data_IF_115956148107
#
_entry.id   IF_115956148107
#
_cell.length_a   1.000
_cell.length_b   1.000
_cell.length_c   1.000
_cell.angle_alpha   90.00
_cell.angle_beta   90.00
_cell.angle_gamma   90.00
#
_symmetry.space_group_name_H-M   'P 1'
#
loop_
_entity.id
_entity.type
_entity.pdbx_description
1 polymer ?
#
# COMPACT_ATOMS: atom_id res chain seq x y z
N UNK A 1 -39.58 -13.69 -49.70
CA UNK A 1 -39.75 -12.06 -49.35
C UNK A 1 -39.07 -11.92 -47.42
N UNK A 2 -38.14 -12.04 -47.12
CA UNK A 2 -37.21 -10.55 -46.64
C UNK A 2 -38.00 -10.01 -45.75
N UNK A 3 -37.72 -9.75 -44.54
CA UNK A 3 -37.62 -9.00 -43.57
C UNK A 3 -38.29 -9.24 -42.04
N UNK A 4 -37.49 -9.12 -40.82
CA UNK A 4 -36.47 -8.20 -41.42
C UNK A 4 -35.63 -8.16 -39.78
N UNK A 5 -34.68 -8.88 -40.10
CA UNK A 5 -33.61 -8.52 -38.61
C UNK A 5 -34.12 -7.27 -38.09
N UNK A 6 -34.38 -7.20 -36.66
CA UNK A 6 -34.50 -6.58 -35.75
C UNK A 6 -32.91 -6.58 -34.83
N UNK A 7 -32.13 -5.99 -35.28
CA UNK A 7 -30.81 -5.99 -34.89
C UNK A 7 -30.54 -5.26 -33.37
N UNK A 8 -30.08 -6.34 -32.20
CA UNK A 8 -30.09 -5.92 -30.79
C UNK A 8 -28.86 -4.51 -30.94
N UNK A 9 -28.61 -3.36 -30.33
CA UNK A 9 -28.12 -2.43 -29.91
C UNK A 9 -28.39 -1.84 -28.75
N UNK A 10 -27.90 -2.91 -27.50
CA UNK A 10 -27.97 -2.21 -26.61
C UNK A 10 -26.63 -1.70 -26.17
N UNK A 11 -26.41 -0.17 -26.27
CA UNK A 11 -25.31 0.81 -26.61
C UNK A 11 -24.53 0.30 -25.14
N UNK A 12 -23.63 -0.26 -25.27
CA UNK A 12 -22.82 -0.24 -23.92
C UNK A 12 -22.06 1.41 -24.22
N UNK A 13 -22.26 2.12 -23.20
CA UNK A 13 -22.09 3.38 -22.39
C UNK A 13 -20.78 2.83 -21.59
N UNK A 14 -20.16 2.21 -21.89
CA UNK A 14 -18.86 2.17 -20.94
C UNK A 14 -18.42 3.48 -20.71
N UNK A 15 -18.53 3.90 -19.63
CA UNK A 15 -17.91 5.04 -18.72
C UNK A 15 -16.01 5.21 -18.58
N UNK A 16 -15.84 5.88 -19.44
CA UNK A 16 -14.92 6.50 -19.41
C UNK A 16 -14.31 6.93 -17.98
N UNK A 17 -14.77 6.09 -16.71
CA UNK A 17 -13.74 6.98 -16.05
C UNK A 17 -12.78 7.25 -15.83
N UNK A 18 -12.60 8.46 -15.90
CA UNK A 18 -10.90 8.74 -15.48
C UNK A 18 -10.45 8.18 -14.75
N UNK A 19 -9.72 7.43 -14.57
CA UNK A 19 -9.01 6.05 -13.32
C UNK A 19 -7.97 7.01 -12.43
N UNK A 20 -8.81 8.01 -11.85
CA UNK A 20 -7.95 9.36 -10.73
C UNK A 20 -8.52 7.85 -9.35
N UNK A 21 -7.51 7.46 -9.38
CA UNK A 21 -7.78 7.20 -7.91
C UNK A 21 -7.52 7.68 -6.89
N UNK A 22 -8.93 7.91 -6.19
CA UNK A 22 -8.23 8.60 -4.41
C UNK A 22 -7.64 7.66 -3.62
N UNK A 23 -7.54 8.49 -2.48
CA UNK A 23 -6.77 7.47 -1.47
C UNK A 23 -8.47 7.94 -0.41
N UNK A 24 -8.78 6.36 0.18
CA UNK A 24 -10.10 6.46 0.98
C UNK A 24 -9.41 6.26 2.16
N UNK A 25 -9.93 6.72 3.15
CA UNK A 25 -9.50 6.25 4.64
C UNK A 25 -9.93 4.91 5.11
N UNK A 26 -8.68 3.66 5.46
CA UNK A 26 -9.74 2.81 6.13
C UNK A 26 -10.50 2.78 7.25
N UNK A 27 -11.11 2.08 7.56
CA UNK A 27 -12.38 1.95 8.73
C UNK A 27 -11.49 1.17 9.63
N UNK A 28 -10.46 1.79 10.15
CA UNK A 28 -9.65 1.23 11.03
C UNK A 28 -8.83 2.14 11.46
N UNK A 29 -9.12 1.79 12.70
CA UNK A 29 -8.19 3.10 14.05
C UNK A 29 -6.95 2.11 14.34
N UNK A 30 -6.58 3.18 15.07
CA UNK A 30 -4.43 2.51 15.56
C UNK A 30 -5.07 2.60 16.95
N UNK A 31 -5.81 2.15 17.48
CA UNK A 31 -6.57 1.82 18.82
C UNK A 31 -5.09 0.79 19.36
N UNK A 32 -4.52 0.74 20.62
CA UNK A 32 -3.68 -0.07 21.38
C UNK A 32 -1.94 0.14 20.40
N UNK A 33 -1.97 0.97 19.88
CA UNK A 33 0.02 1.57 18.87
C UNK A 33 0.12 2.44 20.45
N UNK A 34 1.20 2.62 20.79
CA UNK A 34 1.78 3.86 20.96
C UNK A 34 1.38 5.12 20.11
N UNK A 35 0.69 6.40 20.47
CA UNK A 35 0.86 6.99 19.60
C UNK A 35 1.42 8.08 18.99
N UNK A 36 1.50 8.69 18.08
CA UNK A 36 2.76 9.14 17.05
C UNK A 36 2.20 10.85 17.11
N UNK A 37 3.14 11.44 16.66
CA UNK A 37 2.79 13.28 16.82
C UNK A 37 2.84 13.37 15.17
N UNK A 38 2.24 14.48 15.02
CA UNK A 38 1.78 15.10 13.28
C UNK A 38 3.39 15.43 12.51
N UNK A 39 4.37 15.02 13.34
CA UNK A 39 5.75 14.98 12.57
C UNK A 39 6.01 13.57 12.38
N UNK A 40 6.09 13.06 11.03
CA UNK A 40 6.68 11.89 10.64
C UNK A 40 8.00 11.21 11.03
N UNK A 41 8.14 10.23 11.58
CA UNK A 41 9.44 9.58 11.89
C UNK A 41 10.28 8.96 10.36
N UNK A 42 11.49 9.03 10.64
CA UNK A 42 12.46 8.20 9.42
C UNK A 42 12.27 6.83 9.48
N UNK A 43 11.96 6.16 10.67
CA UNK A 43 11.86 4.64 10.91
C UNK A 43 10.19 4.03 11.58
N UNK A 44 10.34 3.19 11.15
CA UNK A 44 9.27 2.23 11.69
C UNK A 44 9.38 2.09 12.62
N UNK A 45 8.54 2.52 14.22
CA UNK A 45 8.36 2.22 15.67
C UNK A 45 8.08 1.13 16.24
N UNK A 46 6.99 0.21 15.18
CA UNK A 46 5.84 -0.84 15.33
C UNK A 46 6.31 -2.00 15.83
N UNK A 47 8.04 -2.32 15.06
CA UNK A 47 8.64 -3.32 14.24
C UNK A 47 8.93 -4.45 15.77
N UNK A 48 7.89 -5.66 15.17
CA UNK A 48 7.98 -6.82 16.59
C UNK A 48 6.69 -6.68 17.20
N UNK A 49 5.89 -5.39 16.83
CA UNK A 49 4.46 -5.38 17.73
C UNK A 49 3.54 -6.29 17.06
N UNK A 50 2.62 -7.12 17.72
CA UNK A 50 1.90 -7.96 17.42
C UNK A 50 0.32 -7.17 17.05
N UNK A 51 -0.11 -6.26 17.78
CA UNK A 51 -0.78 -5.25 17.15
C UNK A 51 -0.83 -4.32 16.38
N UNK A 52 0.49 -4.13 16.19
CA UNK A 52 0.74 -3.47 14.84
C UNK A 52 0.66 -4.17 13.44
N UNK A 53 1.04 -5.65 13.46
CA UNK A 53 0.55 -6.59 12.72
C UNK A 53 -0.42 -6.91 12.30
N UNK A 54 -1.52 -7.01 13.27
CA UNK A 54 -2.99 -7.04 13.02
C UNK A 54 -3.67 -5.89 12.26
N UNK A 55 -3.90 -4.90 12.99
CA UNK A 55 -4.29 -3.25 12.79
C UNK A 55 -3.89 -3.13 11.14
N UNK A 56 -2.19 -4.01 11.29
CA UNK A 56 -1.76 -3.59 9.71
C UNK A 56 -2.55 -3.94 8.51
N UNK A 57 -2.90 -5.68 8.71
CA UNK A 57 -3.58 -6.52 7.86
C UNK A 57 -4.72 -5.98 7.45
N UNK A 58 -5.54 -5.57 8.29
CA UNK A 58 -6.81 -4.83 8.53
C UNK A 58 -6.79 -3.31 7.36
N UNK A 59 -5.84 -2.53 7.61
CA UNK A 59 -5.79 -1.47 7.47
C UNK A 59 -4.94 -1.58 5.66
N UNK A 60 -4.22 -2.62 5.65
CA UNK A 60 -4.05 -2.79 4.20
C UNK A 60 -4.36 -3.45 3.02
N UNK A 61 -5.22 -4.54 3.81
CA UNK A 61 -6.65 -5.05 2.66
C UNK A 61 -8.16 -3.74 2.43
N UNK A 62 -8.04 -3.20 3.22
CA UNK A 62 -9.02 -1.70 3.11
C UNK A 62 -8.75 -1.04 1.93
N UNK A 63 -7.27 -0.73 2.11
CA UNK A 63 -6.34 0.28 1.22
C UNK A 63 -5.50 0.49 0.31
N UNK A 64 -4.81 -0.70 0.53
CA UNK A 64 -3.60 -1.05 -0.16
C UNK A 64 -3.88 -2.23 -1.25
N UNK A 65 -4.55 -3.10 -0.90
CA UNK A 65 -4.87 -4.19 -1.70
C UNK A 65 -5.12 -4.26 -3.13
N UNK A 66 -6.58 -3.57 -3.22
CA UNK A 66 -7.25 -3.74 -4.65
C UNK A 66 -5.48 -3.21 -5.61
N UNK A 67 -4.48 -2.88 -5.00
CA UNK A 67 -3.36 -2.37 -6.11
C UNK A 67 -2.66 -3.26 -5.62
N UNK A 68 -2.01 -3.25 -4.96
CA UNK A 68 -0.84 -4.25 -4.29
C UNK A 68 -0.93 -5.61 -3.80
N UNK A 69 -2.41 -6.06 -4.23
CA UNK A 69 -2.74 -7.50 -4.02
C UNK A 69 -3.32 -7.85 -2.90
N UNK A 70 -4.37 -8.80 -2.41
CA UNK A 70 -5.17 -9.04 -1.38
C UNK A 70 -4.21 -9.92 -0.40
N UNK A 71 -4.44 -9.68 0.99
CA UNK A 71 -3.14 -10.19 1.99
C UNK A 71 -1.45 -9.74 1.87
N UNK A 72 -1.45 -8.31 1.20
CA UNK A 72 0.10 -9.05 -0.07
C UNK A 72 0.56 -9.85 -0.83
N UNK A 73 -0.38 -10.78 -1.24
CA UNK A 73 0.06 -11.59 -2.32
C UNK A 73 -0.56 -10.56 -3.99
N UNK A 74 0.58 -10.89 -4.41
CA UNK A 74 0.67 -9.75 -5.44
C UNK A 74 0.59 -10.28 -6.57
N UNK A 75 -0.40 -12.08 -6.87
CA UNK A 75 -0.46 -12.72 -7.88
C UNK A 75 -1.59 -11.42 -8.56
N UNK A 76 -1.60 -11.38 -10.26
CA UNK A 76 -1.73 -10.37 -10.58
C UNK A 76 -2.53 -8.67 -10.52
N UNK A 77 -1.53 -8.69 -9.66
CA UNK A 77 -1.69 -6.89 -8.71
C UNK A 77 -1.21 -6.06 -9.89
N UNK A 78 -2.06 -5.12 -9.83
CA UNK A 78 -1.54 -3.71 -10.99
C UNK A 78 -0.25 -3.36 -10.50
N UNK A 79 -0.09 -3.14 -9.11
CA UNK A 79 1.29 -2.27 -8.68
C UNK A 79 2.17 -3.30 -8.39
N UNK A 80 3.77 -2.85 -7.70
CA UNK A 80 4.27 -3.24 -7.03
C UNK A 80 4.14 -4.02 -6.05
N UNK A 81 4.80 -5.56 -5.92
CA UNK A 81 5.02 -6.48 -4.97
C UNK A 81 5.69 -5.54 -3.55
N UNK A 82 4.68 -5.18 -2.75
CA UNK A 82 5.07 -4.42 -1.41
C UNK A 82 6.16 -5.16 -0.72
N UNK A 83 6.36 -6.44 -0.85
CA UNK A 83 6.85 -7.87 0.27
C UNK A 83 8.25 -7.10 -0.27
N UNK A 84 9.23 -6.73 -0.89
CA UNK A 84 10.03 -6.37 -2.11
C UNK A 84 11.14 -4.98 -1.59
N UNK A 85 10.12 -4.11 -0.54
CA UNK A 85 10.68 -3.12 -0.40
C UNK A 85 11.98 -3.38 0.28
N UNK A 86 12.35 -4.14 1.37
CA UNK A 86 13.02 -4.52 2.30
C UNK A 86 14.54 -5.93 1.46
N UNK A 87 14.11 -5.87 0.04
CA UNK A 87 14.99 -7.31 -0.37
C UNK A 87 16.53 -6.82 -0.61
N UNK A 88 16.47 -5.94 -0.88
CA UNK A 88 18.49 -5.08 -0.96
C UNK A 88 19.00 -5.29 0.49
N UNK A 89 18.10 -4.46 1.42
CA UNK A 89 18.75 -4.73 2.88
C UNK A 89 18.88 -6.37 3.47
N UNK A 90 17.78 -6.88 3.04
CA UNK A 90 18.23 -8.72 3.47
C UNK A 90 19.26 -9.41 2.87
N UNK A 91 20.27 -8.92 1.90
CA UNK A 91 21.63 -9.33 1.71
C UNK A 91 22.63 -9.00 2.50
N UNK A 92 22.56 -7.74 3.44
CA UNK A 92 23.49 -6.87 3.96
C UNK A 92 23.57 -7.85 5.17
N UNK A 93 24.79 -8.30 5.71
CA UNK A 93 25.09 -9.56 6.48
C UNK A 93 25.50 -8.28 7.80
N UNK A 94 26.59 -7.35 7.52
CA UNK A 94 26.60 -6.33 8.69
C UNK A 94 25.20 -5.41 8.97
N UNK A 95 25.15 -5.52 10.30
CA UNK A 95 23.82 -5.48 11.39
C UNK A 95 23.91 -3.64 11.22
N UNK A 96 24.83 -3.08 11.12
CA UNK A 96 24.76 -1.47 11.46
C UNK A 96 24.02 -0.93 9.86
N UNK A 97 24.84 -1.62 8.77
CA UNK A 97 24.31 -1.56 7.33
C UNK A 97 22.83 -1.56 7.05
N UNK A 98 22.67 -2.87 7.72
CA UNK A 98 21.42 -3.55 7.45
C UNK A 98 20.69 -2.64 8.20
N UNK A 99 20.49 -2.30 9.27
CA UNK A 99 19.47 -0.91 9.90
C UNK A 99 19.54 0.07 9.59
N UNK A 100 21.06 0.38 8.80
CA UNK A 100 20.77 2.10 7.75
C UNK A 100 19.78 1.37 6.80
N UNK A 101 19.98 0.57 6.06
CA UNK A 101 19.37 0.32 4.78
C UNK A 101 18.03 0.09 5.07
N UNK A 102 17.26 -0.02 5.88
CA UNK A 102 15.73 -0.33 6.60
C UNK A 102 15.49 1.05 6.59
N UNK A 103 16.09 1.90 7.30
CA UNK A 103 15.87 3.41 7.78
C UNK A 103 15.37 4.37 6.10
N UNK A 104 16.90 3.98 5.71
CA UNK A 104 16.44 4.85 4.22
C UNK A 104 15.06 4.17 3.17
N UNK A 105 14.45 2.97 3.66
CA UNK A 105 13.96 1.94 2.73
C UNK A 105 12.47 2.76 3.37
N UNK A 106 12.35 3.04 5.13
CA UNK A 106 11.00 3.46 5.70
C UNK A 106 10.88 4.89 5.68
N UNK A 107 12.07 5.26 5.10
CA UNK A 107 11.68 7.04 4.55
C UNK A 107 11.12 7.57 3.74
N UNK A 108 11.58 6.32 2.62
CA UNK A 108 11.15 5.79 1.07
C UNK A 108 9.81 5.47 1.11
N UNK A 109 9.57 4.66 2.17
CA UNK A 109 7.96 4.03 1.86
C UNK A 109 7.06 5.27 2.68
N UNK A 110 7.44 5.80 3.76
CA UNK A 110 7.06 7.13 4.82
C UNK A 110 6.83 8.15 3.12
N UNK A 111 7.96 9.06 2.57
CA UNK A 111 7.10 9.52 1.44
C UNK A 111 7.00 9.16 0.75
N UNK A 112 6.21 7.97 -0.06
CA UNK A 112 5.71 7.12 -1.27
C UNK A 112 4.10 7.53 -0.42
N UNK A 113 4.14 6.89 0.43
CA UNK A 113 2.74 6.78 0.85
C UNK A 113 2.19 8.06 1.04
N UNK A 114 2.57 9.18 2.04
CA UNK A 114 2.08 10.40 1.48
C UNK A 114 2.04 11.05 0.26
N UNK A 115 2.99 10.78 -0.67
CA UNK A 115 2.90 11.88 -1.46
C UNK A 115 2.61 11.27 -2.89
N UNK A 116 2.08 10.51 -2.75
CA UNK A 116 1.85 9.02 -4.08
C UNK A 116 3.04 8.96 -5.10
N UNK A 117 2.70 8.21 -6.09
CA UNK A 117 3.23 7.85 -7.27
C UNK A 117 2.85 8.88 -8.09
N UNK A 118 2.97 10.24 -9.06
CA UNK A 118 2.57 10.97 -10.07
C UNK A 118 3.82 11.03 -10.89
N UNK A 119 3.41 10.70 -11.78
CA UNK A 119 4.33 10.54 -13.04
C UNK A 119 3.91 10.72 -14.43
N UNK A 120 4.32 11.91 -14.91
CA UNK A 120 3.91 13.32 -16.06
C UNK A 120 2.68 13.79 -15.93
N UNK A 121 2.22 14.36 -14.71
CA UNK A 121 0.93 14.43 -14.16
C UNK A 121 -0.37 12.89 -14.27
N UNK A 122 0.15 11.80 -14.24
CA UNK A 122 -0.76 10.46 -13.99
C UNK A 122 -0.37 10.41 -13.04
N UNK A 123 -1.39 10.41 -11.53
CA UNK A 123 -1.54 9.14 -10.59
C UNK A 123 -1.34 7.62 -10.73
N UNK A 124 -0.21 7.12 -10.03
CA UNK A 124 -0.34 5.80 -10.02
C UNK A 124 -0.69 4.85 -8.75
N UNK A 125 -0.39 6.08 -8.11
CA UNK A 125 -0.87 5.91 -7.00
C UNK A 125 -1.11 6.85 -5.85
N UNK A 126 -2.43 6.89 -5.61
CA UNK A 126 -2.98 8.31 -4.76
C UNK A 126 -2.10 8.58 -3.77
N UNK A 127 -1.92 10.24 -3.40
CA UNK A 127 -1.24 10.48 -1.58
C UNK A 127 -2.06 10.43 -0.80
N UNK A 128 -1.54 9.17 -0.03
CA UNK A 128 -2.44 9.53 1.27
C UNK A 128 -2.33 10.35 2.42
N UNK A 129 -1.45 11.20 2.18
CA UNK A 129 -1.35 12.76 2.80
C UNK A 129 -2.40 13.46 3.82
N UNK A 130 -2.96 13.48 4.52
CA UNK A 130 -4.13 13.76 5.84
C UNK A 130 -5.06 13.03 5.47
N UNK A 131 -4.78 12.04 4.86
CA UNK A 131 -5.99 10.56 4.77
C UNK A 131 -5.49 9.35 5.56
N UNK A 132 -4.58 8.59 5.78
CA UNK A 132 -3.87 7.76 6.56
C UNK A 132 -3.14 8.66 7.31
N UNK A 133 -3.18 8.14 8.85
CA UNK A 133 -2.50 8.51 10.26
C UNK A 133 -1.35 7.87 9.81
N UNK A 134 -0.01 8.17 9.97
CA UNK A 134 1.17 7.36 9.82
C UNK A 134 1.25 6.23 10.85
N UNK A 135 0.61 6.34 12.15
CA UNK A 135 0.37 5.09 12.99
C UNK A 135 0.14 3.62 11.93
N UNK A 136 -1.21 3.78 11.18
CA UNK A 136 -1.83 3.32 10.39
C UNK A 136 -0.70 2.51 8.91
N UNK A 137 -0.21 3.69 8.65
CA UNK A 137 1.15 3.31 7.65
C UNK A 137 2.20 2.22 7.86
N UNK A 138 2.37 2.76 9.05
CA UNK A 138 3.66 2.22 9.82
C UNK A 138 3.12 0.50 10.32
N UNK A 139 2.11 0.66 10.71
CA UNK A 139 1.32 -0.95 11.07
C UNK A 139 0.87 -1.45 9.36
N UNK A 140 1.03 -0.91 8.54
CA UNK A 140 0.80 -1.41 7.19
C UNK A 140 2.12 -2.06 6.64
N UNK A 141 3.05 -1.31 7.10
CA UNK A 141 4.67 -1.57 6.42
C UNK A 141 5.07 -2.64 7.44
N UNK A 142 4.39 -2.79 8.61
CA UNK A 142 4.49 -4.17 9.91
C UNK A 142 3.86 -5.35 9.21
N UNK A 143 3.00 -5.35 8.60
CA UNK A 143 2.43 -6.78 8.24
C UNK A 143 2.96 -6.62 6.75
N UNK A 144 2.97 -6.16 6.10
CA UNK A 144 3.81 -6.73 4.58
C UNK A 144 4.98 -7.09 4.74
N UNK A 145 5.66 -6.45 5.23
CA UNK A 145 7.30 -6.59 6.19
C UNK A 145 6.93 -8.53 6.43
N UNK A 146 5.93 -8.77 7.02
CA UNK A 146 5.93 -10.11 7.97
C UNK A 146 5.30 -11.14 6.75
N UNK A 147 4.98 -10.72 5.66
CA UNK A 147 4.71 -11.53 4.70
C UNK A 147 5.97 -11.79 3.73
N UNK A 148 6.90 -10.98 3.48
CA UNK A 148 7.84 -11.16 3.06
C UNK A 148 8.83 -12.50 3.80
N UNK A 149 8.95 -11.97 4.80
CA UNK A 149 9.62 -13.35 6.41
C UNK A 149 8.76 -14.57 5.78
N UNK A 150 7.46 -14.49 5.63
CA UNK A 150 7.16 -16.17 6.10
C UNK A 150 7.21 -16.77 4.45
N UNK A 151 7.24 -15.59 3.43
CA UNK A 151 7.63 -16.24 2.11
C UNK A 151 8.72 -17.04 1.54
N UNK A 152 9.84 -17.08 2.69
CA UNK A 152 11.21 -18.10 2.77
C UNK A 152 10.99 -19.87 2.83
#
# INVERSE_FOLDING_TARGET
MQKLLVVLFTAFLSSLAAANEVAVAPAVEADGLPPLGATWLSENPYRGNPVALAIGQQAYNQACARCHGADASTNAAPAPDLRNLNRFCKRISDAELNAACRRDNDAWFAKSVRKGKIIVGVTHMPPWQGVLKQELAWAIQVFFESRAEASK
#
